data_IF_474090258466
#
_entry.id   IF_474090258466
#
_cell.length_a   1.000
_cell.length_b   1.000
_cell.length_c   1.000
_cell.angle_alpha   90.00
_cell.angle_beta   90.00
_cell.angle_gamma   90.00
#
_symmetry.space_group_name_H-M   'P 1'
#
loop_
_entity.id
_entity.type
_entity.pdbx_description
1 polymer ?
#
# COMPACT_ATOMS: atom_id res chain seq x y z
N UNK A 1 -63.35 -39.16 -24.39
CA UNK A 1 -62.28 -38.07 -24.85
C UNK A 1 -61.47 -37.78 -23.86
N UNK A 2 -60.21 -38.20 -23.46
CA UNK A 2 -59.43 -37.96 -21.90
C UNK A 2 -59.27 -36.75 -22.57
N UNK A 3 -58.74 -35.65 -22.25
CA UNK A 3 -57.64 -34.75 -22.28
C UNK A 3 -57.18 -34.25 -21.17
N UNK A 4 -55.58 -34.66 -21.38
CA UNK A 4 -54.57 -34.71 -20.98
C UNK A 4 -54.19 -33.17 -21.04
N UNK A 5 -53.97 -32.03 -19.90
CA UNK A 5 -53.55 -30.86 -20.02
C UNK A 5 -51.72 -30.81 -19.25
N UNK A 6 -50.51 -30.80 -20.32
CA UNK A 6 -49.55 -30.84 -20.11
C UNK A 6 -48.97 -29.57 -19.38
N UNK A 7 -48.95 -29.48 -17.69
CA UNK A 7 -48.55 -28.05 -17.38
C UNK A 7 -47.06 -28.10 -17.42
N UNK A 8 -46.70 -27.30 -18.23
CA UNK A 8 -45.14 -26.90 -18.61
C UNK A 8 -44.76 -26.28 -17.42
N UNK A 9 -44.13 -26.92 -16.22
CA UNK A 9 -43.21 -25.80 -15.07
C UNK A 9 -41.83 -24.97 -16.18
N UNK A 10 -41.57 -23.84 -15.92
CA UNK A 10 -40.83 -23.03 -16.68
C UNK A 10 -39.71 -22.63 -15.17
N UNK A 11 -38.94 -23.49 -15.55
CA UNK A 11 -37.50 -23.28 -14.36
C UNK A 11 -37.37 -21.89 -14.84
N UNK A 12 -37.16 -20.64 -13.78
CA UNK A 12 -36.54 -19.43 -14.33
C UNK A 12 -35.78 -19.56 -13.25
N UNK A 13 -34.44 -19.96 -13.58
CA UNK A 13 -33.03 -20.59 -12.72
C UNK A 13 -32.73 -18.87 -12.64
N UNK A 14 -32.72 -18.01 -11.26
CA UNK A 14 -32.59 -16.48 -11.51
C UNK A 14 -30.93 -16.62 -11.64
N UNK A 15 -30.34 -16.02 -12.38
CA UNK A 15 -29.22 -15.82 -12.70
C UNK A 15 -28.98 -14.93 -11.77
N UNK A 16 -28.04 -15.53 -10.57
CA UNK A 16 -26.97 -14.72 -9.49
C UNK A 16 -26.03 -14.10 -10.29
N UNK A 17 -26.50 -12.82 -10.56
CA UNK A 17 -25.21 -11.86 -11.02
C UNK A 17 -25.29 -11.43 -9.46
N UNK A 18 -24.16 -11.63 -9.12
CA UNK A 18 -23.10 -11.35 -7.77
C UNK A 18 -23.05 -9.95 -7.52
N UNK A 19 -23.93 -9.34 -7.00
CA UNK A 19 -24.09 -7.97 -6.92
C UNK A 19 -23.40 -7.39 -5.79
N UNK A 20 -23.07 -6.05 -5.65
CA UNK A 20 -22.17 -5.20 -4.67
C UNK A 20 -23.31 -4.89 -3.57
N UNK A 21 -22.32 -5.27 -1.91
CA UNK A 21 -23.42 -4.65 -1.05
C UNK A 21 -24.63 -3.56 -1.10
N UNK A 22 -25.40 -3.77 -0.36
CA UNK A 22 -26.17 -2.52 -1.11
C UNK A 22 -26.04 -1.43 -0.08
N UNK A 23 -26.08 -0.16 -1.28
CA UNK A 23 -25.91 0.68 -0.02
C UNK A 23 -24.22 1.77 -0.76
N UNK A 24 -23.65 0.49 -0.91
CA UNK A 24 -22.30 0.65 -1.12
C UNK A 24 -21.84 1.52 -2.25
N UNK A 25 -20.37 2.76 -2.22
CA UNK A 25 -19.90 2.54 -3.24
C UNK A 25 -18.07 2.54 -3.29
N UNK A 26 -17.65 2.83 -4.15
CA UNK A 26 -16.32 2.77 -4.68
C UNK A 26 -15.83 4.00 -3.94
N UNK A 27 -14.17 4.15 -3.39
CA UNK A 27 -13.59 5.14 -3.32
C UNK A 27 -12.92 5.80 -4.55
N UNK A 28 -13.13 7.23 -5.13
CA UNK A 28 -13.03 7.77 -6.12
C UNK A 28 -11.39 8.01 -6.60
N UNK A 29 -10.63 8.16 -5.14
CA UNK A 29 -9.35 7.93 -5.41
C UNK A 29 -8.44 6.31 -6.05
N UNK A 30 -9.57 5.20 -5.76
CA UNK A 30 -8.72 4.52 -6.40
C UNK A 30 -9.38 3.66 -7.50
N UNK A 31 -9.08 2.96 -8.44
CA UNK A 31 -10.04 2.54 -9.61
C UNK A 31 -10.57 1.29 -9.27
N UNK A 32 -11.55 0.56 -9.46
CA UNK A 32 -12.13 -0.51 -9.44
C UNK A 32 -11.94 -1.25 -9.74
N UNK A 33 -11.20 -2.93 -10.04
CA UNK A 33 -10.68 -3.90 -10.53
C UNK A 33 -12.04 -4.47 -11.10
N UNK A 34 -11.87 -4.98 -12.77
CA UNK A 34 -12.75 -5.00 -13.32
C UNK A 34 -13.92 -6.46 -12.43
N UNK A 35 -14.66 -6.76 -12.50
CA UNK A 35 -15.77 -7.65 -12.25
C UNK A 35 -15.47 -8.06 -10.55
N UNK A 36 -14.78 -7.22 -9.88
CA UNK A 36 -14.19 -7.52 -8.09
C UNK A 36 -15.72 -6.83 -7.98
N UNK A 37 -16.37 -7.19 -6.79
CA UNK A 37 -17.30 -7.19 -6.15
C UNK A 37 -17.17 -6.27 -4.65
N UNK A 38 -18.44 -5.25 -4.61
CA UNK A 38 -18.27 -4.67 -2.74
C UNK A 38 -18.89 -5.39 -1.74
N UNK A 39 -18.25 -6.36 -0.54
CA UNK A 39 -18.26 -6.99 0.09
C UNK A 39 -18.16 -6.35 1.60
N UNK A 40 -17.93 -5.64 1.62
CA UNK A 40 -18.05 -4.98 2.84
C UNK A 40 -17.68 -3.06 2.55
N UNK A 41 -18.50 -2.24 3.19
CA UNK A 41 -18.45 -1.26 3.21
C UNK A 41 -18.92 -0.55 4.29
N UNK A 42 -18.13 0.79 4.94
CA UNK A 42 -18.06 1.10 5.79
C UNK A 42 -18.55 2.80 5.46
N UNK A 43 -19.55 3.39 5.77
CA UNK A 43 -19.59 4.98 5.17
C UNK A 43 -18.60 5.57 6.07
N UNK A 44 -18.82 7.03 5.20
CA UNK A 44 -17.88 7.88 6.26
C UNK A 44 -18.16 7.78 7.92
N UNK A 45 -17.12 7.81 8.82
CA UNK A 45 -17.10 7.51 10.17
C UNK A 45 -16.39 8.65 10.64
N UNK A 46 -16.06 9.47 12.04
CA UNK A 46 -15.00 10.03 13.01
C UNK A 46 -14.92 8.97 13.73
N UNK A 47 -13.48 8.40 13.31
CA UNK A 47 -12.62 7.52 14.20
C UNK A 47 -11.60 7.95 14.60
N UNK A 48 -10.86 7.66 15.91
CA UNK A 48 -9.55 7.54 15.99
C UNK A 48 -8.54 6.19 15.33
N UNK A 49 -7.99 6.47 14.39
CA UNK A 49 -7.31 5.38 13.68
C UNK A 49 -5.87 5.16 13.78
N UNK A 50 -4.83 4.30 14.14
CA UNK A 50 -3.84 4.07 14.15
C UNK A 50 -2.80 2.68 13.13
N UNK A 51 -2.17 3.33 11.93
CA UNK A 51 -1.88 2.55 10.63
C UNK A 51 0.01 2.39 11.24
N UNK A 52 -0.21 1.11 11.60
CA UNK A 52 1.54 0.48 11.50
C UNK A 52 2.14 0.76 10.86
N UNK A 53 3.68 1.21 11.09
CA UNK A 53 4.53 1.33 9.91
C UNK A 53 5.46 0.18 10.44
N UNK A 54 5.63 -0.95 10.45
CA UNK A 54 6.49 -1.99 10.71
C UNK A 54 5.34 -3.06 10.75
N UNK A 55 6.36 -4.62 10.82
CA UNK A 55 6.05 -5.78 10.71
C UNK A 55 4.96 -6.00 12.36
N UNK A 56 4.01 -6.52 12.14
CA UNK A 56 3.21 -6.62 13.03
C UNK A 56 3.12 -7.85 14.35
N UNK A 57 3.04 -7.85 15.21
CA UNK A 57 3.48 -8.70 15.68
C UNK A 57 2.01 -8.54 17.45
N UNK A 58 2.14 -9.90 18.41
CA UNK A 58 1.60 -9.99 19.46
C UNK A 58 2.19 -10.24 20.60
N UNK A 59 2.74 -9.60 21.26
CA UNK A 59 3.28 -9.53 22.96
C UNK A 59 2.37 -9.20 24.12
N UNK A 60 2.62 -10.28 24.87
CA UNK A 60 1.57 -10.22 26.00
C UNK A 60 0.19 -9.50 25.85
N UNK A 61 -0.45 -10.46 24.82
CA UNK A 61 -1.65 -9.43 24.47
C UNK A 61 -1.87 -8.01 23.50
N UNK A 62 -1.13 -7.73 23.64
CA UNK A 62 -0.77 -6.08 22.82
C UNK A 62 -0.48 -6.12 21.29
N UNK A 63 -0.41 -5.58 20.69
CA UNK A 63 -0.25 -5.23 19.27
C UNK A 63 1.12 -4.40 19.42
N UNK A 64 2.37 -5.05 18.63
CA UNK A 64 3.33 -4.35 18.70
C UNK A 64 4.21 -4.42 17.12
N UNK A 65 4.46 -2.99 17.13
CA UNK A 65 5.65 -2.62 15.80
C UNK A 65 5.86 -1.26 15.60
N UNK A 66 7.12 -0.94 15.37
CA UNK A 66 8.22 -0.74 15.25
C UNK A 66 8.01 1.29 14.84
N UNK A 67 6.85 1.41 14.65
CA UNK A 67 6.36 2.84 14.17
C UNK A 67 4.60 2.78 13.62
N UNK A 68 4.43 3.76 13.80
CA UNK A 68 2.55 4.26 13.45
C UNK A 68 2.62 5.56 13.54
N UNK A 69 1.29 5.78 12.61
CA UNK A 69 0.27 6.91 12.43
C UNK A 69 -0.30 6.97 12.75
N UNK A 70 -1.12 7.74 14.28
CA UNK A 70 -2.37 7.79 14.91
C UNK A 70 -2.60 9.22 15.10
N UNK A 71 -4.09 9.15 14.10
CA UNK A 71 -4.97 10.59 14.67
C UNK A 71 -6.12 10.25 14.18
N UNK A 72 -7.20 11.41 14.55
CA UNK A 72 -8.78 10.99 14.58
C UNK A 72 -8.97 11.82 13.64
N UNK A 73 -10.08 11.54 12.81
CA UNK A 73 -10.50 12.08 11.51
C UNK A 73 -11.55 11.32 11.10
N UNK A 74 -11.66 11.69 9.68
CA UNK A 74 -12.83 10.64 9.01
C UNK A 74 -12.36 9.62 8.25
N UNK A 75 -12.71 8.25 8.13
CA UNK A 75 -12.74 6.82 7.90
C UNK A 75 -14.08 6.23 7.04
N UNK A 76 -13.73 5.97 5.38
CA UNK A 76 -14.41 5.47 5.17
C UNK A 76 -13.30 3.98 4.39
N UNK A 77 -14.00 2.97 4.43
CA UNK A 77 -13.76 1.82 3.93
C UNK A 77 -14.37 0.98 2.88
N UNK A 78 -13.31 0.43 2.26
CA UNK A 78 -14.02 -0.69 0.80
C UNK A 78 -13.53 -1.93 1.41
N UNK A 79 -13.80 -3.13 1.00
CA UNK A 79 -13.38 -4.19 0.64
C UNK A 79 -14.29 -5.27 -0.46
N UNK A 80 -12.55 -5.20 -1.40
CA UNK A 80 -13.52 -6.01 -2.84
C UNK A 80 -13.17 -7.07 -2.69
N UNK A 81 -14.02 -8.26 -2.89
CA UNK A 81 -13.53 -9.60 -3.54
C UNK A 81 -13.51 -9.63 -4.80
N UNK A 82 -12.29 -10.34 -5.02
CA UNK A 82 -11.92 -10.34 -6.76
C UNK A 82 -12.62 -11.08 -7.02
N UNK A 83 -12.01 -11.33 -9.13
CA UNK A 83 -12.64 -12.39 -9.14
C UNK A 83 -11.55 -13.64 -9.45
N UNK A 84 -12.09 -14.78 -9.59
CA UNK A 84 -10.85 -15.71 -9.58
C UNK A 84 -9.78 -16.11 -10.48
N UNK A 85 -9.87 -14.83 -11.91
CA UNK A 85 -8.99 -14.79 -12.94
C UNK A 85 -8.27 -13.45 -12.56
N UNK A 86 -8.46 -12.68 -11.09
CA UNK A 86 -7.17 -11.66 -10.71
C UNK A 86 -6.86 -12.38 -9.48
N UNK A 87 -5.77 -11.94 -9.09
CA UNK A 87 -4.68 -11.99 -7.99
C UNK A 87 -4.94 -11.07 -6.87
N UNK A 88 -4.39 -11.33 -5.59
CA UNK A 88 -5.04 -10.06 -4.07
C UNK A 88 -3.25 -8.91 -4.62
N UNK A 89 -2.54 -9.96 -5.39
CA UNK A 89 -1.03 -8.88 -5.64
C UNK A 89 -1.41 -8.22 -6.92
N UNK A 90 -2.43 -8.63 -7.89
CA UNK A 90 -2.32 -7.95 -9.20
C UNK A 90 -3.32 -6.22 -8.86
N UNK A 91 -4.36 -7.02 -7.91
CA UNK A 91 -4.45 -6.14 -7.47
C UNK A 91 -4.40 -4.74 -6.78
N UNK A 92 -3.51 -5.04 -5.93
CA UNK A 92 -2.78 -4.43 -5.04
C UNK A 92 -2.20 -3.45 -5.71
N UNK A 93 -1.10 -4.00 -6.86
CA UNK A 93 -0.27 -2.85 -8.05
C UNK A 93 -1.22 -2.18 -8.15
N UNK A 94 -1.99 -2.35 -9.14
CA UNK A 94 -3.14 -1.41 -9.76
C UNK A 94 -3.25 -0.26 -9.05
N UNK A 95 -4.11 -0.26 -7.92
CA UNK A 95 -5.10 -0.21 -6.77
C UNK A 95 -3.09 1.27 -6.26
N UNK A 96 -1.91 0.47 -6.20
CA UNK A 96 -0.70 1.12 -5.65
C UNK A 96 -0.47 2.01 -6.54
N UNK A 97 -0.45 1.80 -8.26
CA UNK A 97 -0.05 2.43 -8.80
C UNK A 97 -0.62 3.66 -9.58
N UNK A 98 -2.34 3.71 -9.58
CA UNK A 98 -3.01 4.58 -9.22
C UNK A 98 -2.91 5.70 -8.18
N UNK A 99 -2.68 5.36 -7.18
CA UNK A 99 -2.28 6.60 -6.26
C UNK A 99 -0.84 7.10 -6.37
N UNK A 100 0.19 6.38 -6.81
CA UNK A 100 1.46 6.51 -7.05
C UNK A 100 1.13 7.94 -8.33
N UNK A 101 0.33 7.30 -9.67
CA UNK A 101 0.45 8.51 -10.08
C UNK A 101 -0.41 9.91 -9.90
N UNK A 102 -1.28 9.80 -9.38
CA UNK A 102 -1.97 10.76 -8.26
C UNK A 102 -0.80 11.77 -6.97
N UNK A 103 0.51 11.40 -7.66
CA UNK A 103 1.89 11.68 -6.81
C UNK A 103 1.77 11.33 -5.07
N UNK A 104 0.88 10.07 -4.61
CA UNK A 104 0.94 10.16 -3.50
C UNK A 104 2.21 9.10 -2.91
N UNK A 105 2.60 9.71 -1.83
CA UNK A 105 3.56 8.98 -0.80
C UNK A 105 3.84 7.58 0.13
N UNK A 106 4.54 6.94 -0.31
CA UNK A 106 4.18 5.51 0.06
C UNK A 106 4.96 6.18 1.76
N UNK A 107 4.00 5.93 2.61
CA UNK A 107 4.72 5.73 4.45
C UNK A 107 5.19 4.41 4.79
N UNK A 108 4.81 3.55 4.16
CA UNK A 108 4.81 1.97 4.99
C UNK A 108 4.70 0.39 4.01
N UNK A 109 5.19 -0.09 3.43
CA UNK A 109 5.42 -0.87 2.29
C UNK A 109 5.63 -2.10 2.52
N UNK A 110 4.85 -3.42 3.25
CA UNK A 110 4.98 -4.60 3.56
C UNK A 110 4.46 -5.58 2.32
N UNK A 111 5.24 -7.04 2.44
CA UNK A 111 4.67 -8.18 1.39
C UNK A 111 5.20 -9.37 2.17
N UNK A 112 4.27 -9.86 1.92
CA UNK A 112 4.62 -11.53 3.01
C UNK A 112 4.72 -11.85 4.15
N UNK A 113 5.37 -12.47 4.55
CA UNK A 113 5.92 -12.26 6.06
C UNK A 113 6.32 -11.10 6.53
N UNK A 114 6.98 -10.74 5.58
CA UNK A 114 7.45 -8.83 6.45
C UNK A 114 6.26 -7.97 6.98
N UNK A 115 4.99 -8.05 6.98
CA UNK A 115 3.98 -7.65 7.32
C UNK A 115 3.66 -7.98 8.77
N UNK A 116 4.42 -9.50 9.50
CA UNK A 116 3.98 -9.93 10.49
C UNK A 116 2.20 -10.81 10.07
N UNK A 117 1.73 -11.36 11.02
CA UNK A 117 0.78 -11.95 11.28
C UNK A 117 -0.48 -11.52 10.55
N UNK A 118 -1.16 -11.94 9.70
CA UNK A 118 -2.34 -11.49 8.79
C UNK A 118 -3.73 -11.35 9.73
N UNK A 119 -3.59 -12.39 10.90
CA UNK A 119 -4.86 -12.35 11.46
C UNK A 119 -4.94 -11.21 12.51
N UNK A 120 -3.70 -10.44 12.69
CA UNK A 120 -3.49 -9.54 13.70
C UNK A 120 -3.84 -8.11 12.70
N UNK A 121 -3.50 -7.83 10.73
CA UNK A 121 -3.96 -7.04 10.04
C UNK A 121 -5.54 -7.01 10.06
N UNK A 122 -5.92 -8.52 9.60
CA UNK A 122 -7.60 -8.41 9.55
C UNK A 122 -8.58 -8.40 10.56
N UNK A 123 -8.00 -8.52 11.98
CA UNK A 123 -8.78 -8.12 13.18
C UNK A 123 -8.79 -7.25 14.01
N UNK A 124 -7.17 -6.87 14.06
CA UNK A 124 -7.09 -5.48 15.04
C UNK A 124 -6.87 -4.27 14.44
N UNK A 125 -6.33 -4.53 13.37
CA UNK A 125 -5.85 -3.11 12.37
C UNK A 125 -7.23 -2.67 11.57
N UNK A 126 -7.50 -3.36 10.59
CA UNK A 126 -9.23 -3.06 9.87
C UNK A 126 -10.59 -3.75 10.65
N UNK A 127 -10.23 -4.98 11.32
CA UNK A 127 -11.81 -5.16 12.25
C UNK A 127 -12.87 -5.76 11.10
N UNK A 128 -11.97 -7.20 10.15
CA UNK A 128 -12.29 -7.48 9.25
C UNK A 128 -12.21 -8.76 8.54
N UNK A 129 -12.71 -9.94 9.95
CA UNK A 129 -12.10 -11.56 9.20
C UNK A 129 -12.03 -11.68 7.70
N UNK A 130 -12.55 -11.11 7.02
CA UNK A 130 -12.70 -11.80 5.27
C UNK A 130 -10.76 -11.17 4.71
N UNK A 131 -9.74 -10.44 5.54
CA UNK A 131 -9.11 -10.10 5.70
C UNK A 131 -8.01 -11.48 6.18
N UNK A 132 -8.26 -11.97 6.59
CA UNK A 132 -7.64 -13.09 7.55
C UNK A 132 -7.40 -14.55 6.20
N UNK A 133 -5.67 -14.32 6.26
CA UNK A 133 -5.39 -15.55 4.95
C UNK A 133 -4.33 -16.16 5.21
N UNK A 134 -3.51 -17.05 4.10
CA UNK A 134 -2.09 -17.15 4.65
C UNK A 134 -1.31 -15.94 4.76
N UNK A 135 0.03 -15.82 5.58
CA UNK A 135 0.55 -14.77 5.77
C UNK A 135 1.67 -14.38 4.31
N UNK A 136 2.17 -15.33 3.91
CA UNK A 136 2.52 -15.32 2.38
C UNK A 136 2.07 -14.62 1.35
N UNK A 137 0.86 -14.45 1.44
CA UNK A 137 -0.37 -13.94 0.52
C UNK A 137 -0.66 -12.62 0.70
N UNK A 138 -0.32 -12.09 1.83
CA UNK A 138 -0.71 -10.63 2.03
C UNK A 138 -0.11 -9.54 1.27
N UNK A 139 -0.52 -8.53 1.16
CA UNK A 139 0.33 -6.90 1.08
C UNK A 139 -0.47 -6.04 1.75
N UNK A 140 0.24 -5.08 2.41
CA UNK A 140 0.12 -4.04 2.79
C UNK A 140 0.99 -2.62 2.36
N UNK A 141 0.44 -1.33 2.17
CA UNK A 141 0.52 -0.13 1.95
C UNK A 141 -0.38 0.82 2.40
N UNK A 142 0.74 1.88 3.29
CA UNK A 142 0.36 2.85 3.89
C UNK A 142 0.42 4.43 2.86
N UNK A 143 0.05 4.83 2.34
CA UNK A 143 0.06 6.09 1.20
C UNK A 143 -0.46 7.48 2.51
N UNK A 144 0.60 8.70 1.79
CA UNK A 144 0.06 10.05 2.00
C UNK A 144 0.10 10.62 0.87
N UNK A 145 -1.68 11.02 0.48
CA UNK A 145 -2.15 11.55 -1.03
C UNK A 145 -1.14 12.84 -1.17
N UNK A 146 -0.77 13.40 -2.10
CA UNK A 146 -0.25 14.85 -2.52
C UNK A 146 -1.10 15.89 -2.21
N UNK A 147 -0.28 17.33 -2.10
CA UNK A 147 -1.28 18.10 -1.69
C UNK A 147 -2.16 18.30 -2.99
N UNK A 148 -3.38 19.39 -2.67
CA UNK A 148 -3.89 19.55 -1.62
C UNK A 148 -4.46 19.11 -0.75
N UNK A 149 -4.18 17.19 -0.73
CA UNK A 149 -4.73 16.67 0.15
C UNK A 149 -4.12 15.52 1.14
N UNK A 150 -3.35 16.81 1.38
CA UNK A 150 -1.99 15.72 1.75
C UNK A 150 -2.31 15.71 3.53
N UNK A 151 -3.25 16.09 4.43
CA UNK A 151 -4.18 15.48 5.60
C UNK A 151 -4.88 13.99 4.98
N UNK A 152 -4.92 13.46 3.73
CA UNK A 152 -5.31 12.24 3.83
C UNK A 152 -3.89 10.60 3.28
N UNK A 153 -4.29 9.82 4.46
CA UNK A 153 -3.54 8.74 4.28
C UNK A 153 -4.88 7.32 3.01
N UNK A 154 -3.94 6.98 2.66
CA UNK A 154 -5.02 5.78 2.05
C UNK A 154 -3.97 4.32 2.44
N UNK A 155 -4.77 3.41 2.92
CA UNK A 155 -3.88 1.89 3.67
C UNK A 155 -4.91 0.76 2.27
N UNK A 156 -3.54 0.23 1.61
CA UNK A 156 -4.46 -0.62 1.18
C UNK A 156 -4.07 -1.80 1.96
N UNK A 157 -5.02 -3.22 1.71
CA UNK A 157 -4.26 -4.43 1.90
C UNK A 157 -5.06 -5.42 1.43
N UNK A 158 -3.96 -6.34 0.46
CA UNK A 158 -4.86 -7.24 -0.29
C UNK A 158 -3.91 -8.86 0.59
N UNK A 159 -4.97 -9.68 0.15
CA UNK A 159 -4.95 -11.30 0.95
C UNK A 159 -5.39 -11.74 -0.28
N UNK A 160 -4.73 -13.36 0.10
CA UNK A 160 -5.49 -14.23 -0.52
C UNK A 160 -5.64 -15.18 0.21
N UNK A 161 -7.55 -16.09 1.05
CA UNK A 161 -7.44 -16.53 1.72
C UNK A 161 -7.30 -17.96 0.90
N UNK A 162 -7.02 -19.52 2.28
CA UNK A 162 -6.63 -20.58 2.25
C UNK A 162 -8.00 -21.05 1.36
N UNK A 163 -9.04 -20.60 1.02
CA UNK A 163 -10.29 -21.20 -0.02
C UNK A 163 -10.30 -20.76 -1.34
N UNK A 164 -8.86 -19.68 -1.65
CA UNK A 164 -8.29 -18.98 -2.72
C UNK A 164 -8.99 -17.63 -3.32
N UNK A 165 -9.96 -17.53 -2.29
CA UNK A 165 -10.77 -16.17 -2.45
C UNK A 165 -10.08 -15.23 -2.60
N UNK A 166 -9.72 -14.25 -3.00
CA UNK A 166 -8.72 -12.82 -3.16
C UNK A 166 -9.30 -11.58 -3.01
N UNK A 167 -8.80 -11.09 -1.99
CA UNK A 167 -9.59 -9.35 -1.53
C UNK A 167 -8.84 -7.98 -1.49
N UNK A 168 -8.95 -7.26 -1.91
CA UNK A 168 -8.41 -6.04 -1.77
C UNK A 168 -9.05 -4.95 -0.55
N UNK A 169 -8.80 -4.30 -0.17
CA UNK A 169 -9.32 -3.43 1.37
C UNK A 169 -8.86 -2.49 0.67
N UNK A 170 -9.64 -1.24 1.13
CA UNK A 170 -8.99 0.10 0.45
C UNK A 170 -9.68 0.82 1.77
N UNK A 171 -8.90 1.33 2.51
CA UNK A 171 -9.38 2.36 3.78
C UNK A 171 -8.74 3.76 2.95
N UNK A 172 -9.87 4.70 3.28
CA UNK A 172 -9.04 6.37 3.07
C UNK A 172 -9.85 7.00 4.47
N UNK A 173 -8.41 7.67 4.89
CA UNK A 173 -8.89 8.46 5.97
C UNK A 173 -7.99 9.81 5.95
N UNK A 174 -9.35 11.01 6.24
CA UNK A 174 -8.25 12.61 6.16
C UNK A 174 -8.99 12.85 7.78
N UNK A 175 -7.48 13.16 8.02
CA UNK A 175 -7.34 13.37 9.59
C UNK A 175 -8.18 14.73 9.81
N UNK A 176 -8.67 15.09 11.23
CA UNK A 176 -9.49 16.21 11.34
C UNK A 176 -8.02 17.59 11.84
N UNK A 177 -6.98 17.25 11.84
CA UNK A 177 -5.99 17.84 12.21
C UNK A 177 -4.82 17.60 11.46
N UNK A 178 -3.88 18.89 11.16
CA UNK A 178 -2.63 18.06 10.04
C UNK A 178 -1.67 17.46 10.73
N UNK A 179 -1.73 16.38 9.57
CA UNK A 179 -0.60 14.93 9.80
C UNK A 179 0.79 15.23 10.44
N UNK A 180 1.39 16.45 10.22
CA UNK A 180 2.79 17.27 10.35
C UNK A 180 3.94 16.33 9.02
N UNK A 181 5.06 16.15 9.43
CA UNK A 181 5.73 15.81 8.69
C UNK A 181 5.88 14.20 8.92
N UNK A 182 5.41 13.22 8.07
CA UNK A 182 5.18 11.91 7.53
C UNK A 182 6.78 11.14 6.89
N UNK A 183 7.41 10.17 7.44
CA UNK A 183 8.68 9.94 6.15
C UNK A 183 8.45 8.44 5.94
N UNK A 184 9.12 7.56 5.06
CA UNK A 184 8.60 6.33 4.76
C UNK A 184 9.81 5.87 5.50
N UNK A 185 9.91 4.49 5.44
CA UNK A 185 10.72 3.64 6.43
C UNK A 185 11.87 3.29 5.04
N UNK A 186 12.89 3.23 6.03
CA UNK A 186 14.08 2.63 5.31
C UNK A 186 13.98 1.67 4.02
N UNK A 187 13.37 0.42 4.76
CA UNK A 187 12.60 -0.84 4.00
C UNK A 187 11.58 -0.43 3.00
N UNK A 188 10.39 0.93 3.20
CA UNK A 188 9.95 0.76 2.33
C UNK A 188 10.42 1.54 1.04
N UNK A 189 11.38 2.78 1.27
CA UNK A 189 12.14 2.94 0.46
C UNK A 189 12.68 2.08 -0.55
N UNK A 190 13.67 0.89 -0.01
CA UNK A 190 14.01 -0.09 -0.56
C UNK A 190 13.40 -1.44 -1.72
N UNK A 191 11.90 -1.13 -0.75
CA UNK A 191 10.93 -2.03 -1.57
C UNK A 191 10.67 -1.14 -2.98
N UNK A 192 9.97 -0.17 -3.21
CA UNK A 192 9.89 1.04 -3.71
C UNK A 192 11.24 0.94 -4.84
N UNK A 193 12.37 1.24 -4.79
CA UNK A 193 13.35 1.28 -5.79
C UNK A 193 13.10 0.21 -6.25
N UNK A 194 13.32 -1.26 -5.94
CA UNK A 194 13.36 -3.21 -6.04
C UNK A 194 11.91 -2.93 -7.19
N UNK A 195 11.11 -2.05 -7.05
CA UNK A 195 9.46 -2.44 -7.73
C UNK A 195 9.47 -1.90 -8.84
N UNK A 196 9.54 -0.58 -8.97
CA UNK A 196 9.87 0.57 -9.87
C UNK A 196 11.14 0.11 -10.77
N UNK A 197 12.40 0.41 -10.22
CA UNK A 197 13.58 0.47 -10.54
C UNK A 197 14.08 1.83 -10.29
N UNK A 198 13.19 2.83 -9.91
CA UNK A 198 13.32 4.29 -9.65
C UNK A 198 13.13 4.67 -8.15
N UNK A 199 13.78 5.64 -7.81
CA UNK A 199 13.30 6.71 -6.61
C UNK A 199 13.19 7.76 -6.99
N UNK A 200 12.47 8.43 -6.80
CA UNK A 200 12.07 9.99 -7.21
C UNK A 200 11.51 10.78 -5.65
N UNK A 201 12.26 11.73 -5.47
CA UNK A 201 12.46 12.33 -3.99
C UNK A 201 12.47 14.06 -4.66
N UNK A 202 11.63 14.56 -5.67
CA UNK A 202 11.57 15.75 -6.04
C UNK A 202 11.86 16.72 -4.60
N UNK A 203 11.50 16.68 -3.33
CA UNK A 203 11.56 17.96 -2.52
C UNK A 203 13.02 17.82 -2.04
N UNK A 204 13.81 16.76 -2.15
CA UNK A 204 14.70 16.70 -1.91
C UNK A 204 15.79 17.66 -2.49
N UNK A 205 15.67 18.67 -3.07
CA UNK A 205 16.47 19.65 -3.92
C UNK A 205 17.94 20.42 -2.96
N UNK A 206 17.87 19.87 -1.94
CA UNK A 206 18.93 20.64 -1.41
C UNK A 206 20.21 19.84 -1.19
N UNK A 207 20.86 20.38 -0.21
CA UNK A 207 22.27 19.66 0.48
C UNK A 207 21.74 18.31 1.45
N UNK A 208 22.16 17.04 1.82
CA UNK A 208 21.60 15.95 2.18
C UNK A 208 21.45 16.80 3.40
N UNK A 209 20.36 16.63 4.11
CA UNK A 209 19.84 16.60 5.40
C UNK A 209 20.02 14.72 6.22
N UNK A 210 20.67 15.18 7.26
CA UNK A 210 20.76 14.07 8.21
C UNK A 210 19.61 12.95 8.29
N UNK A 211 18.17 13.32 8.36
CA UNK A 211 16.93 12.15 8.63
C UNK A 211 16.90 11.52 7.57
N UNK A 212 17.17 12.02 5.82
CA UNK A 212 16.61 11.34 4.49
C UNK A 212 17.78 10.37 4.42
N UNK A 213 18.98 11.39 5.40
CA UNK A 213 20.87 10.47 4.66
C UNK A 213 20.72 9.30 5.34
N UNK A 214 20.19 9.22 6.61
CA UNK A 214 19.63 7.84 7.47
C UNK A 214 18.88 7.14 6.77
N UNK A 215 17.79 7.55 5.93
CA UNK A 215 16.71 6.61 5.60
C UNK A 215 17.29 5.69 4.63
N UNK A 216 18.10 6.53 3.23
CA UNK A 216 18.46 6.47 2.42
C UNK A 216 19.89 5.58 2.24
N UNK A 217 20.56 5.55 2.97
CA UNK A 217 22.17 5.15 3.93
C UNK A 217 21.48 3.28 4.35
N UNK A 218 20.29 3.34 5.35
CA UNK A 218 19.69 2.53 6.11
C UNK A 218 19.47 1.01 4.42
N UNK A 219 18.52 2.14 3.48
CA UNK A 219 17.79 1.14 3.03
C UNK A 219 18.41 0.68 1.58
N UNK A 220 19.62 1.46 1.44
CA UNK A 220 20.62 0.74 0.51
C UNK A 220 21.54 -0.71 1.28
N UNK A 221 21.65 -0.12 2.56
CA UNK A 221 22.35 -1.17 3.26
C UNK A 221 21.40 -2.43 3.55
N UNK A 222 20.10 -2.54 4.12
CA UNK A 222 19.19 -3.55 3.93
C UNK A 222 19.66 -4.79 2.68
N UNK A 223 20.03 -4.78 1.50
CA UNK A 223 20.28 -5.41 0.34
C UNK A 223 21.92 -4.46 -0.51
N UNK A 224 22.56 -5.26 0.32
CA UNK A 224 24.58 -4.60 -0.16
C UNK A 224 24.65 -5.30 -1.64
N UNK A 225 23.21 -6.00 -2.30
CA UNK A 225 23.86 -6.63 -3.59
C UNK A 225 23.85 -5.36 -4.55
N UNK A 226 22.53 -4.41 -4.44
CA UNK A 226 22.08 -3.53 -5.24
C UNK A 226 23.13 -2.38 -5.41
N UNK A 227 23.30 -2.46 -6.86
CA UNK A 227 23.81 -1.41 -7.06
C UNK A 227 23.18 -0.19 -8.01
N UNK A 228 23.54 1.64 -7.66
CA UNK A 228 22.38 2.66 -8.19
C UNK A 228 23.06 3.69 -8.67
N UNK A 229 22.72 4.18 -9.34
CA UNK A 229 22.80 6.04 -9.76
C UNK A 229 21.99 6.63 -9.47
N UNK A 230 22.69 7.87 -8.51
CA UNK A 230 22.58 8.61 -7.67
C UNK A 230 22.56 9.94 -8.88
N UNK A 231 21.56 10.35 -8.82
CA UNK A 231 21.02 11.78 -10.23
C UNK A 231 20.53 12.93 -9.73
N UNK A 232 20.30 14.27 -10.31
CA UNK A 232 19.96 15.13 -9.72
C UNK A 232 20.83 16.71 -9.43
N UNK A 233 20.60 17.92 -9.08
CA UNK A 233 21.47 19.10 -9.01
C UNK A 233 22.63 18.64 -8.30
N UNK A 234 22.37 17.85 -6.63
CA UNK A 234 22.96 17.85 -5.44
C UNK A 234 23.81 16.40 -5.84
N UNK A 235 23.29 15.51 -7.30
CA UNK A 235 24.11 13.88 -6.97
C UNK A 235 25.59 13.58 -6.30
N UNK A 236 26.92 14.44 -6.48
CA UNK A 236 27.64 13.66 -5.85
C UNK A 236 27.92 14.33 -4.68
N UNK A 237 27.09 15.78 -4.12
CA UNK A 237 26.95 15.72 -2.29
C UNK A 237 26.44 14.22 -1.94
N UNK A 238 25.17 14.30 -2.35
CA UNK A 238 24.34 12.81 -2.07
C UNK A 238 25.29 11.91 -1.93
N UNK A 239 25.69 11.21 -3.26
CA UNK A 239 26.42 9.93 -3.25
C UNK A 239 27.63 10.37 -2.01
N UNK A 240 28.49 11.55 -1.73
CA UNK A 240 29.34 11.51 -1.03
C UNK A 240 29.01 11.20 0.40
N UNK A 241 27.77 11.99 0.72
CA UNK A 241 26.98 12.04 2.09
C UNK A 241 26.76 10.07 2.24
N UNK A 242 25.96 9.70 1.47
CA UNK A 242 25.83 8.19 1.72
C UNK A 242 26.89 7.36 1.60
N UNK A 243 28.27 7.91 1.11
CA UNK A 243 29.61 6.94 1.42
C UNK A 243 30.20 7.29 2.79
N UNK A 244 30.00 8.33 3.66
CA UNK A 244 30.45 8.79 4.97
C UNK A 244 29.34 8.07 5.60
N UNK A 245 28.16 7.53 5.51
CA UNK A 245 27.21 6.69 6.11
C UNK A 245 27.47 5.02 6.13
N UNK A 246 28.50 4.88 5.10
CA UNK A 246 28.62 3.27 5.31
C UNK A 246 28.12 2.73 4.26
N UNK A 247 27.62 3.43 2.99
CA UNK A 247 27.17 2.79 1.82
C UNK A 247 28.59 2.74 0.90
N UNK A 248 28.62 1.36 0.34
CA UNK A 248 30.17 1.35 -0.28
C UNK A 248 29.95 1.81 -1.51
N UNK A 249 31.03 2.17 -1.88
CA UNK A 249 31.40 3.71 -2.85
C UNK A 249 31.32 3.02 -4.56
N UNK A 250 31.44 1.76 -4.50
CA UNK A 250 31.46 0.74 -5.43
C UNK A 250 30.46 0.66 -5.72
N UNK A 251 29.16 0.47 -5.50
CA UNK A 251 27.51 0.32 -5.57
C UNK A 251 27.11 1.73 -5.59
N UNK A 252 27.55 2.71 -6.04
CA UNK A 252 26.89 4.05 -6.91
C UNK A 252 27.56 4.86 -7.23
N UNK A 253 26.97 5.42 -8.47
CA UNK A 253 27.34 6.00 -9.53
C UNK A 253 26.57 7.21 -9.30
N UNK A 254 27.29 8.46 -9.80
CA UNK A 254 26.73 9.70 -10.45
C UNK A 254 25.71 9.68 -11.90
N UNK A 255 24.77 10.23 -11.72
CA UNK A 255 24.05 10.37 -13.35
C UNK A 255 23.89 11.84 -13.92
N UNK A 256 22.77 12.00 -14.53
CA UNK A 256 22.12 13.04 -14.84
C UNK A 256 21.82 14.13 -13.62
N UNK A 257 22.02 15.57 -14.44
CA UNK A 257 22.22 16.47 -13.41
C UNK A 257 20.59 17.03 -13.72
N UNK A 258 19.84 16.55 -14.63
CA UNK A 258 18.84 17.30 -14.80
C UNK A 258 17.49 16.40 -13.87
N UNK A 259 15.97 17.35 -13.63
CA UNK A 259 15.45 17.05 -12.80
C UNK A 259 15.58 17.82 -11.27
N UNK A 260 13.66 16.88 -11.04
CA UNK A 260 14.03 17.62 -9.84
C UNK A 260 13.98 17.11 -8.71
N UNK A 261 15.23 17.79 -7.74
CA UNK A 261 14.96 16.97 -6.15
C UNK A 261 16.48 15.77 -6.33
N UNK A 262 16.33 14.57 -5.44
CA UNK A 262 17.36 13.56 -5.77
C UNK A 262 16.39 11.88 -6.12
N UNK A 263 17.12 11.74 -7.22
CA UNK A 263 16.73 10.56 -7.74
C UNK A 263 17.90 9.20 -7.79
N UNK A 264 17.08 8.19 -7.41
CA UNK A 264 17.99 6.91 -7.27
C UNK A 264 17.74 5.95 -8.66
N UNK A 265 18.32 5.51 -9.53
CA UNK A 265 17.79 4.74 -10.01
C UNK A 265 18.86 3.05 -9.84
N UNK A 266 18.13 2.00 -10.41
CA UNK A 266 18.85 0.72 -10.00
C UNK A 266 19.87 0.81 -11.48
N UNK A 267 21.20 0.43 -11.03
CA UNK A 267 21.88 -0.07 -12.42
C UNK A 267 21.72 -1.51 -12.04
N UNK A 268 21.71 -1.47 -13.57
CA UNK A 268 20.88 -2.85 -14.53
C UNK A 268 22.17 -3.64 -15.01
#
# INVERSE_FOLDING_TARGET
>A
MRSFSLLALCCFSPVLLAADLPGSQDLPIVPRLADAQIVDYRPAATLERIYPMGSIRKISGQLRFDGQVGARGQTTSVTYELPPEHSANEAFTVAREALQKQDAELLFWCQARDCGESSLWANEVFGNAKLYGADEQQAYLLLRLAAPRDNTLVALYSITRGNRKAYLHVEQFEAATPLGELLPTSATLLRQLKDTGELKLPKLAGDPDDTWLRLLSRGLNLDTTLRVTVSGLKAEAWRQALIAQGVRAARMETGNVEGAGLRIDLLR
#
